data_IF_788555963851
#
_entry.id   IF_788555963851
#
_cell.length_a   1.000
_cell.length_b   1.000
_cell.length_c   1.000
_cell.angle_alpha   90.00
_cell.angle_beta   90.00
_cell.angle_gamma   90.00
#
_symmetry.space_group_name_H-M   'P 1'
#
loop_
_entity.id
_entity.type
_entity.pdbx_description
1 polymer ?
#
# COMPACT_ATOMS: atom_id res chain seq x y z
N UNK A 1 9.54 5.22 2.00
CA UNK A 1 7.97 4.36 1.88
C UNK A 1 7.99 3.75 0.35
N UNK A 2 8.88 4.09 -0.97
CA UNK A 2 8.73 3.34 -1.93
C UNK A 2 8.88 1.95 -2.50
N UNK A 3 10.05 1.58 -1.26
CA UNK A 3 9.96 0.42 -1.92
C UNK A 3 8.96 -0.78 -1.17
N UNK A 4 8.67 -0.67 0.09
CA UNK A 4 7.73 -1.17 1.00
C UNK A 4 6.36 -1.08 0.09
N UNK A 5 5.98 0.17 -0.04
CA UNK A 5 4.43 0.49 -1.71
C UNK A 5 4.72 0.02 -2.49
N UNK A 6 5.70 -0.35 -3.44
CA UNK A 6 5.85 -1.09 -4.78
C UNK A 6 5.66 -2.66 -4.41
N UNK A 7 6.02 -3.22 -3.42
CA UNK A 7 6.54 -4.56 -2.93
C UNK A 7 5.24 -4.76 -2.43
N UNK A 8 4.29 -4.21 -1.76
CA UNK A 8 2.75 -4.69 -1.05
C UNK A 8 1.91 -4.53 -2.40
N UNK A 9 2.20 -3.63 -3.40
CA UNK A 9 1.25 -3.40 -4.73
C UNK A 9 1.86 -5.15 -5.68
N UNK A 10 3.01 -5.25 -5.07
CA UNK A 10 2.46 -6.97 -6.33
C UNK A 10 1.86 -8.17 -5.70
N UNK A 11 1.64 -8.19 -4.41
CA UNK A 11 0.30 -9.03 -3.65
C UNK A 11 -1.20 -8.54 -3.91
N UNK A 12 -1.26 -7.61 -4.53
CA UNK A 12 -2.73 -7.12 -4.85
C UNK A 12 -3.83 -7.61 -6.08
N UNK A 13 -4.44 -8.27 -5.57
CA UNK A 13 -5.40 -9.24 -6.45
C UNK A 13 -5.98 -7.70 -7.39
N UNK A 14 -6.84 -8.89 -8.76
CA UNK A 14 -7.81 -7.87 -9.30
C UNK A 14 -8.97 -7.90 -8.55
N UNK A 15 -9.45 -6.30 -8.75
CA UNK A 15 -10.31 -5.33 -7.66
C UNK A 15 -9.95 -5.41 -6.59
N UNK A 16 -8.35 -5.11 -6.13
CA UNK A 16 -8.23 -4.90 -4.48
C UNK A 16 -7.20 -3.71 -4.32
N UNK A 17 -7.37 -3.35 -3.80
CA UNK A 17 -5.71 -2.15 -3.66
C UNK A 17 -5.25 -2.53 -2.49
N UNK A 18 -3.80 -1.93 -2.17
CA UNK A 18 -2.87 -2.08 -1.46
C UNK A 18 -2.39 -0.56 -0.56
N UNK A 19 -2.59 -0.18 0.12
CA UNK A 19 -2.57 1.35 0.68
C UNK A 19 -1.54 1.19 2.23
N UNK A 20 -0.07 1.93 1.73
CA UNK A 20 0.84 1.68 2.90
C UNK A 20 0.41 2.59 3.72
N UNK A 21 0.35 2.73 5.02
CA UNK A 21 0.37 3.68 6.07
C UNK A 21 1.24 3.35 7.26
N UNK A 22 2.26 4.33 7.60
CA UNK A 22 3.60 4.61 8.89
C UNK A 22 2.94 5.40 9.89
N UNK A 23 3.14 4.59 11.00
CA UNK A 23 2.51 4.91 12.36
C UNK A 23 3.68 4.89 12.96
N UNK A 24 3.17 5.88 13.69
CA UNK A 24 4.72 6.04 15.10
C UNK A 24 4.38 4.88 16.02
N UNK A 25 5.53 3.88 16.42
CA UNK A 25 5.46 2.98 17.01
C UNK A 25 4.87 3.23 18.66
N UNK A 26 5.32 4.03 19.36
CA UNK A 26 5.12 4.26 20.46
C UNK A 26 3.60 4.49 20.49
N UNK A 27 2.58 5.61 19.78
CA UNK A 27 1.47 6.54 19.92
C UNK A 27 0.53 5.66 18.77
N UNK A 28 1.15 4.67 17.82
CA UNK A 28 0.27 4.58 16.92
C UNK A 28 -0.16 5.48 15.72
N UNK A 29 -0.37 7.05 15.89
CA UNK A 29 -0.22 7.78 15.14
C UNK A 29 0.40 7.53 13.78
N UNK A 30 -0.73 8.44 12.68
CA UNK A 30 -0.70 8.02 11.60
C UNK A 30 0.50 9.07 10.83
N UNK A 31 2.26 9.12 10.62
CA UNK A 31 2.31 9.77 10.20
C UNK A 31 3.13 9.99 8.57
N UNK A 32 2.74 8.91 7.89
CA UNK A 32 2.38 9.32 6.46
C UNK A 32 1.67 7.96 5.54
N UNK A 33 0.27 8.52 4.86
CA UNK A 33 -0.27 7.77 4.27
C UNK A 33 0.09 7.64 2.67
N UNK A 34 0.38 6.64 2.26
CA UNK A 34 0.85 6.90 0.66
C UNK A 34 -0.81 6.81 0.09
N UNK A 35 -0.44 6.79 -1.05
CA UNK A 35 -1.28 6.92 -2.31
C UNK A 35 -2.17 5.45 -2.41
N UNK A 36 -3.46 5.08 -2.56
CA UNK A 36 -3.78 3.74 -2.95
C UNK A 36 -3.09 3.15 -4.34
N UNK A 37 -2.67 2.17 -4.06
CA UNK A 37 -1.80 1.08 -5.37
C UNK A 37 -2.77 0.02 -5.92
N UNK A 38 -3.55 0.08 -7.03
CA UNK A 38 -3.95 -0.84 -7.65
C UNK A 38 -3.15 -1.80 -7.93
N UNK A 39 -3.44 -3.56 -8.29
CA UNK A 39 -2.48 -4.41 -9.39
C UNK A 39 -2.62 -4.09 -10.91
N UNK A 40 -1.11 -3.89 -10.73
CA UNK A 40 -0.81 -4.38 -12.33
C UNK A 40 -1.52 -5.24 -13.08
N UNK A 41 -2.87 -6.20 -12.21
CA UNK A 41 -3.75 -6.82 -13.18
C UNK A 41 -4.23 -6.07 -14.00
N UNK A 42 -4.79 -5.86 -15.38
CA UNK A 42 -5.20 -5.75 -15.99
C UNK A 42 -6.36 -6.99 -16.18
N UNK A 43 -7.97 -6.66 -15.72
CA UNK A 43 -9.06 -7.21 -16.36
C UNK A 43 -9.13 -7.77 -18.03
N UNK A 44 -8.31 -9.09 -17.55
CA UNK A 44 -8.82 -9.64 -19.30
C UNK A 44 -10.33 -10.24 -19.66
#
# INVERSE_FOLDING_TARGET
ARLLDHFFGLYVHTNSFTQLVVCAHDTGEEILRCPPRNGDQILV
#
